data_IF_641385273658
#
_entry.id   IF_641385273658
#
_cell.length_a   1.000
_cell.length_b   1.000
_cell.length_c   1.000
_cell.angle_alpha   90.00
_cell.angle_beta   90.00
_cell.angle_gamma   90.00
#
_symmetry.space_group_name_H-M   'P 1'
#
loop_
_entity.id
_entity.type
_entity.pdbx_description
1 polymer ?
#
# COMPACT_ATOMS: atom_id res chain seq x y z
N UNK A 1 -0.36 -25.51 -8.34
CA UNK A 1 -0.88 -25.20 -6.77
C UNK A 1 -0.54 -25.72 -5.81
N UNK A 2 0.79 -25.80 -5.13
CA UNK A 2 0.76 -26.24 -4.40
C UNK A 2 0.39 -25.48 -2.67
N UNK A 3 -0.21 -25.38 -2.23
CA UNK A 3 -1.27 -24.82 -0.61
C UNK A 3 0.55 -25.21 0.35
N UNK A 4 0.89 -23.84 0.39
CA UNK A 4 1.68 -23.65 1.38
C UNK A 4 0.67 -23.85 2.86
N UNK A 5 0.59 -24.86 3.16
CA UNK A 5 0.06 -25.22 4.49
C UNK A 5 0.81 -24.98 5.59
N UNK A 6 2.15 -24.37 5.77
CA UNK A 6 2.76 -24.08 6.18
C UNK A 6 3.17 -22.76 7.02
N UNK A 7 1.97 -21.66 5.84
CA UNK A 7 1.98 -20.22 6.30
C UNK A 7 0.67 -20.13 6.71
N UNK A 8 -0.20 -20.70 6.80
CA UNK A 8 -1.80 -20.13 7.58
C UNK A 8 -1.61 -20.53 9.16
N UNK A 9 -1.15 -20.95 9.61
CA UNK A 9 -0.94 -20.66 11.20
C UNK A 9 0.31 -20.12 11.57
N UNK A 10 1.23 -19.29 11.02
CA UNK A 10 2.36 -18.44 11.28
C UNK A 10 2.22 -17.70 12.30
N UNK A 11 2.97 -18.05 13.58
CA UNK A 11 2.93 -17.39 14.33
C UNK A 11 3.73 -15.93 14.61
N UNK A 12 4.49 -15.68 13.68
CA UNK A 12 5.71 -14.42 13.57
C UNK A 12 5.27 -13.15 13.23
N UNK A 13 3.27 -13.30 13.13
CA UNK A 13 2.71 -11.80 12.64
C UNK A 13 1.99 -11.75 14.25
N UNK A 14 1.70 -12.56 15.07
CA UNK A 14 1.46 -12.22 16.68
C UNK A 14 2.88 -12.09 17.48
N UNK A 15 3.83 -12.63 17.28
CA UNK A 15 4.96 -12.10 17.40
C UNK A 15 6.10 -11.29 17.32
N UNK A 16 6.06 -10.39 15.63
CA UNK A 16 6.17 -9.26 15.62
C UNK A 16 5.59 -8.05 16.31
N UNK A 17 3.99 -8.44 16.49
CA UNK A 17 2.91 -7.61 17.22
C UNK A 17 3.27 -6.91 18.52
N UNK A 18 3.85 -7.85 18.97
CA UNK A 18 4.20 -7.96 20.53
C UNK A 18 5.61 -7.51 20.65
N UNK A 19 6.58 -7.19 19.92
CA UNK A 19 7.73 -6.26 19.96
C UNK A 19 7.30 -4.69 19.47
N UNK A 20 6.52 -4.74 18.31
CA UNK A 20 5.86 -3.77 18.22
C UNK A 20 5.34 -3.13 19.41
N UNK A 21 4.37 -3.27 20.01
CA UNK A 21 3.41 -3.13 20.79
C UNK A 21 4.38 -2.50 22.08
N UNK A 22 5.36 -3.38 22.74
CA UNK A 22 6.61 -2.76 23.85
C UNK A 22 7.12 -1.28 23.54
N UNK A 23 7.54 -1.14 22.10
CA UNK A 23 8.32 0.01 21.47
C UNK A 23 6.93 1.01 21.17
N UNK A 24 5.70 0.92 20.74
CA UNK A 24 5.29 1.32 20.60
C UNK A 24 4.37 2.26 21.93
N UNK A 25 4.28 1.70 23.18
CA UNK A 25 4.14 1.77 24.66
C UNK A 25 4.98 2.60 24.92
N UNK A 26 6.28 2.56 25.01
CA UNK A 26 7.34 2.94 25.64
C UNK A 26 7.51 4.52 25.31
N UNK A 27 7.33 4.67 23.61
CA UNK A 27 7.60 6.03 22.78
C UNK A 27 6.36 6.78 22.34
N UNK A 28 5.23 6.38 22.62
CA UNK A 28 3.96 6.86 23.62
C UNK A 28 4.33 7.58 25.04
N UNK A 29 4.52 6.65 26.09
CA UNK A 29 4.77 7.21 27.37
C UNK A 29 5.89 8.01 27.50
N UNK A 30 6.67 8.24 26.62
CA UNK A 30 8.21 8.79 26.50
C UNK A 30 7.60 9.85 25.80
N UNK A 31 7.02 10.17 24.72
CA UNK A 31 6.64 10.77 23.89
C UNK A 31 7.69 11.44 22.66
N UNK A 32 8.61 10.05 22.69
CA UNK A 32 9.81 9.67 21.62
C UNK A 32 9.29 9.11 20.80
N UNK A 33 9.93 9.20 19.26
CA UNK A 33 9.60 8.31 18.36
C UNK A 33 11.57 8.60 17.86
N UNK A 34 12.46 8.55 18.97
CA UNK A 34 13.86 8.16 18.21
C UNK A 34 14.19 6.80 18.66
N UNK A 35 14.59 6.27 17.27
CA UNK A 35 14.74 4.86 17.08
C UNK A 35 16.01 4.78 17.86
N UNK A 36 16.98 5.70 18.08
CA UNK A 36 18.08 5.10 19.02
C UNK A 36 17.85 4.73 20.57
N UNK A 37 17.00 5.72 21.38
CA UNK A 37 16.66 5.52 22.99
C UNK A 37 15.37 4.69 22.81
N UNK A 38 14.45 4.42 22.08
CA UNK A 38 13.71 3.12 21.74
C UNK A 38 14.53 1.78 22.06
N UNK A 39 15.52 1.73 21.34
CA UNK A 39 16.00 0.72 20.87
C UNK A 39 16.81 0.09 22.05
N UNK A 40 17.33 1.32 23.10
CA UNK A 40 18.22 0.92 23.96
C UNK A 40 17.35 0.84 25.33
N UNK A 41 16.25 1.66 25.63
CA UNK A 41 15.07 0.91 26.32
C UNK A 41 14.31 0.17 25.97
N UNK A 42 14.01 0.00 25.00
CA UNK A 42 13.02 -1.56 24.88
C UNK A 42 13.64 -2.96 24.22
N UNK A 43 14.63 -3.07 23.91
CA UNK A 43 15.50 -4.13 22.83
C UNK A 43 15.51 -5.69 23.81
N UNK A 44 16.10 -5.45 24.96
CA UNK A 44 16.40 -6.27 26.15
C UNK A 44 15.07 -6.86 26.24
N UNK A 45 14.01 -5.66 26.68
CA UNK A 45 12.50 -6.94 27.10
C UNK A 45 12.02 -7.41 25.87
N UNK A 46 12.20 -6.57 24.65
CA UNK A 46 11.45 -6.73 23.30
C UNK A 46 11.67 -8.40 22.93
N UNK A 47 13.67 -8.48 23.27
CA UNK A 47 14.26 -9.90 23.37
C UNK A 47 13.73 -11.22 24.48
N UNK A 48 13.02 -10.46 25.44
CA UNK A 48 12.67 -11.54 26.53
C UNK A 48 11.17 -11.85 26.02
N UNK A 49 10.76 -11.16 25.72
CA UNK A 49 9.17 -11.29 25.52
C UNK A 49 8.76 -12.06 24.31
N UNK A 50 9.76 -12.20 23.33
CA UNK A 50 9.65 -12.36 21.75
C UNK A 50 11.42 -13.53 21.58
N UNK A 51 11.64 -14.43 22.58
CA UNK A 51 12.98 -15.10 21.92
C UNK A 51 13.22 -15.48 20.65
N UNK A 52 12.19 -16.46 20.45
CA UNK A 52 12.50 -17.12 18.92
C UNK A 52 11.70 -16.07 17.47
N UNK A 53 12.10 -14.66 18.06
CA UNK A 53 11.84 -13.82 16.41
C UNK A 53 13.93 -13.17 16.24
N UNK A 54 13.40 -13.38 15.20
CA UNK A 54 15.02 -12.85 14.71
C UNK A 54 15.02 -11.92 14.78
N UNK A 55 16.54 -11.47 15.29
CA UNK A 55 16.56 -9.88 16.00
C UNK A 55 16.50 -8.74 15.07
N UNK A 56 17.00 -9.13 14.04
CA UNK A 56 16.23 -7.95 12.49
C UNK A 56 14.97 -7.81 12.39
N UNK A 57 14.01 -8.78 12.73
CA UNK A 57 12.42 -8.61 12.93
C UNK A 57 12.27 -7.84 14.02
N UNK A 58 12.65 -8.06 15.07
CA UNK A 58 12.77 -7.44 16.22
C UNK A 58 12.93 -5.83 15.74
N UNK A 59 14.12 -5.38 15.57
CA UNK A 59 14.56 -4.01 15.02
C UNK A 59 13.32 -3.51 14.14
N UNK A 60 13.03 -4.15 13.43
CA UNK A 60 12.26 -3.83 11.85
C UNK A 60 10.68 -3.73 12.71
N UNK A 61 10.05 -4.16 13.71
CA UNK A 61 9.00 -3.68 14.66
C UNK A 61 8.87 -2.21 15.29
N UNK A 62 10.55 -2.05 16.00
CA UNK A 62 10.86 -1.38 16.49
C UNK A 62 10.73 -0.06 15.64
N UNK A 63 11.24 -0.24 14.74
CA UNK A 63 11.31 0.85 13.47
C UNK A 63 9.87 1.27 12.98
N UNK A 64 8.76 0.17 12.07
CA UNK A 64 7.65 0.50 12.16
C UNK A 64 6.83 1.00 13.53
N UNK A 65 7.20 0.65 14.83
CA UNK A 65 6.33 1.61 15.87
C UNK A 65 7.10 3.37 16.37
N UNK A 66 8.33 3.53 16.07
CA UNK A 66 8.80 4.61 16.04
C UNK A 66 8.31 5.59 14.61
N UNK A 67 8.36 4.94 13.32
CA UNK A 67 7.35 5.70 12.21
C UNK A 67 5.90 5.74 12.41
N UNK A 68 5.47 4.51 12.71
CA UNK A 68 3.80 4.91 13.58
C UNK A 68 3.61 6.03 14.40
N UNK A 69 4.42 6.24 15.75
CA UNK A 69 4.56 7.41 16.70
C UNK A 69 4.49 8.73 16.15
N UNK A 70 5.63 8.99 14.96
CA UNK A 70 5.73 9.84 14.35
C UNK A 70 4.79 10.45 13.80
N UNK A 71 4.31 9.48 12.91
CA UNK A 71 2.67 9.62 11.95
C UNK A 71 1.82 10.85 12.79
N UNK A 72 1.25 9.84 14.30
CA UNK A 72 0.28 10.09 15.09
C UNK A 72 1.05 11.38 15.97
N UNK A 73 2.20 11.92 15.97
CA UNK A 73 2.53 12.83 16.71
C UNK A 73 2.91 12.30 18.35
N UNK A 74 2.62 11.04 18.69
CA UNK A 74 2.63 10.95 19.90
C UNK A 74 1.40 10.90 20.77
N UNK A 75 0.10 11.40 19.55
CA UNK A 75 -0.96 12.25 20.37
C UNK A 75 -1.88 10.25 20.67
N UNK A 76 -1.34 9.45 20.21
CA UNK A 76 -2.16 8.54 20.21
C UNK A 76 -1.37 7.06 20.31
N UNK A 77 -2.16 6.18 21.17
CA UNK A 77 -0.64 4.78 20.90
C UNK A 77 -1.15 4.25 19.69
N UNK A 78 -0.10 3.72 18.94
CA UNK A 78 -0.33 3.23 17.50
C UNK A 78 -0.56 1.56 18.10
N UNK A 79 -1.32 0.92 17.25
CA UNK A 79 -1.62 -0.80 17.50
C UNK A 79 -1.51 -1.12 16.31
N UNK A 80 -0.97 -2.80 16.25
CA UNK A 80 -0.62 -3.31 15.04
C UNK A 80 -1.43 -4.41 15.09
N UNK A 81 -2.33 -4.67 14.11
CA UNK A 81 -3.33 -6.04 13.97
C UNK A 81 -1.76 -7.47 14.04
N UNK A 82 -2.29 -8.53 14.17
CA UNK A 82 -1.36 -9.89 14.09
C UNK A 82 -1.11 -10.30 12.74
N UNK A 83 -1.88 -9.75 11.82
CA UNK A 83 -1.72 -9.62 9.82
C UNK A 83 -1.13 -8.53 9.39
N UNK A 84 -0.89 -7.46 10.11
CA UNK A 84 -0.09 -6.84 9.58
C UNK A 84 1.46 -6.80 8.89
N UNK A 85 1.21 -6.38 7.18
CA UNK A 85 2.79 -6.42 6.90
C UNK A 85 3.62 -6.12 7.30
N UNK A 86 5.10 -7.42 7.41
CA UNK A 86 6.26 -7.15 8.01
C UNK A 86 7.40 -7.05 6.97
N UNK A 87 8.03 -6.04 7.57
CA UNK A 87 9.42 -5.53 6.72
C UNK A 87 10.59 -7.19 6.62
N UNK A 88 11.09 -7.08 6.07
CA UNK A 88 12.16 -8.08 5.72
C UNK A 88 13.20 -7.17 5.34
N UNK A 89 14.68 -6.87 5.61
CA UNK A 89 15.83 -6.94 5.13
C UNK A 89 16.56 -8.00 4.67
N UNK A 90 18.04 -7.90 4.13
CA UNK A 90 18.97 -8.37 3.34
C UNK A 90 19.32 -9.70 4.39
N UNK A 91 19.02 -9.51 5.42
CA UNK A 91 20.00 -10.48 6.71
C UNK A 91 18.36 -11.74 6.71
N UNK A 92 17.24 -11.22 6.79
CA UNK A 92 16.40 -12.37 7.44
C UNK A 92 15.83 -12.46 5.99
N UNK A 93 15.93 -12.61 4.81
CA UNK A 93 15.20 -12.70 3.76
C UNK A 93 16.01 -12.41 2.55
N UNK A 94 16.19 -13.94 1.79
CA UNK A 94 17.11 -14.19 0.46
C UNK A 94 16.01 -14.25 -0.58
N UNK A 95 15.73 -13.15 -1.95
CA UNK A 95 14.85 -13.45 -2.48
C UNK A 95 15.94 -13.83 -3.86
N UNK A 96 15.85 -15.32 -4.57
CA UNK A 96 16.06 -15.58 -5.67
C UNK A 96 15.16 -15.00 -7.08
N UNK A 97 15.17 -14.03 -7.38
CA UNK A 97 13.70 -13.44 -8.11
C UNK A 97 14.07 -14.55 -9.49
N UNK A 98 15.08 -15.25 -10.09
CA UNK A 98 15.20 -15.76 -11.22
C UNK A 98 14.52 -16.95 -11.50
N UNK A 99 14.59 -17.70 -10.22
CA UNK A 99 13.95 -18.58 -9.89
C UNK A 99 12.93 -18.59 -8.90
N UNK A 100 12.59 -17.47 -9.00
CA UNK A 100 11.08 -17.95 -8.05
C UNK A 100 10.68 -18.13 -7.06
N UNK A 101 12.09 -18.03 -5.90
CA UNK A 101 12.69 -18.46 -4.69
C UNK A 101 13.01 -17.46 -3.54
N UNK A 102 12.06 -17.92 -2.60
CA UNK A 102 12.40 -16.46 -1.65
C UNK A 102 12.91 -17.77 0.15
N UNK A 103 14.01 -17.65 0.28
CA UNK A 103 14.32 -18.27 1.72
C UNK A 103 14.26 -17.54 2.83
N UNK A 104 12.98 -17.08 4.04
CA UNK A 104 12.81 -16.12 4.74
C UNK A 104 12.53 -16.33 6.23
N UNK A 105 13.57 -16.22 7.07
CA UNK A 105 13.54 -16.31 8.29
C UNK A 105 12.02 -15.86 9.26
N UNK A 106 12.51 -17.26 10.42
CA UNK A 106 11.08 -17.35 11.18
C UNK A 106 11.43 -17.76 12.26
N UNK A 107 10.28 -17.65 12.91
CA UNK A 107 10.46 -18.28 14.45
C UNK A 107 11.15 -19.78 14.61
N UNK A 108 10.92 -20.30 13.37
CA UNK A 108 11.73 -22.13 13.57
C UNK A 108 12.88 -21.98 12.69
N UNK A 109 13.26 -21.17 12.33
CA UNK A 109 14.53 -21.01 11.24
C UNK A 109 14.13 -20.15 10.22
N UNK A 110 14.63 -20.78 8.95
CA UNK A 110 14.27 -20.62 7.39
C UNK A 110 13.47 -21.08 6.79
N UNK A 111 12.63 -20.68 5.84
CA UNK A 111 11.53 -21.03 5.40
C UNK A 111 11.91 -20.90 3.69
N UNK A 112 11.97 -21.75 2.95
CA UNK A 112 12.04 -21.93 1.68
C UNK A 112 10.71 -21.79 0.79
N UNK A 113 10.58 -20.52 0.50
CA UNK A 113 9.20 -20.39 -0.41
C UNK A 113 9.17 -20.33 -1.77
N UNK A 114 8.19 -20.56 -2.64
CA UNK A 114 8.21 -20.10 -3.99
C UNK A 114 7.53 -19.51 -4.72
N UNK A 115 7.70 -18.18 -5.19
CA UNK A 115 6.62 -17.29 -6.01
C UNK A 115 6.70 -17.19 -7.45
N UNK A 116 5.40 -16.92 -7.71
CA UNK A 116 5.35 -16.75 -8.92
C UNK A 116 5.31 -15.01 -8.97
N UNK A 117 6.06 -14.95 -11.07
CA UNK A 117 6.25 -13.29 -11.15
C UNK A 117 5.38 -13.33 -12.66
N UNK A 118 4.73 -12.11 -12.07
CA UNK A 118 3.90 -12.18 -13.42
C UNK A 118 4.75 -11.51 -14.92
N UNK A 119 4.25 -11.60 -15.60
CA UNK A 119 5.32 -11.71 -16.90
C UNK A 119 5.72 -9.96 -17.40
N UNK A 120 4.43 -9.17 -16.90
CA UNK A 120 5.06 -7.82 -16.88
C UNK A 120 5.84 -7.16 -15.90
N UNK A 121 6.23 -8.11 -14.41
CA UNK A 121 7.58 -7.83 -14.27
C UNK A 121 8.71 -8.29 -14.33
N UNK A 122 8.89 -8.65 -15.69
CA UNK A 122 10.45 -9.65 -16.12
C UNK A 122 11.30 -8.69 -16.46
N UNK A 123 10.92 -7.34 -16.78
CA UNK A 123 11.92 -6.59 -17.41
C UNK A 123 12.83 -6.02 -16.28
N UNK A 124 11.93 -5.77 -14.98
CA UNK A 124 12.52 -5.47 -13.78
C UNK A 124 13.78 -6.49 -12.34
N UNK A 125 13.76 -7.92 -13.41
CA UNK A 125 14.54 -8.82 -13.08
C UNK A 125 15.97 -8.80 -13.26
N UNK A 126 16.53 -7.58 -13.59
CA UNK A 126 17.86 -7.11 -13.64
C UNK A 126 18.23 -6.18 -12.45
N UNK A 127 16.81 -5.38 -11.68
CA UNK A 127 17.18 -4.36 -11.10
C UNK A 127 18.02 -4.92 -9.34
N UNK A 128 18.10 -3.82 -8.85
CA UNK A 128 18.79 -4.72 -7.32
C UNK A 128 17.90 -4.13 -6.27
N UNK A 129 17.71 -5.51 -5.78
CA UNK A 129 16.96 -5.76 -4.71
C UNK A 129 17.35 -5.23 -3.31
N UNK A 130 16.30 -4.49 -2.69
CA UNK A 130 16.74 -3.33 -1.39
C UNK A 130 16.10 -4.27 -0.18
N UNK A 131 14.99 -4.15 -0.40
CA UNK A 131 14.23 -4.50 0.72
C UNK A 131 12.78 -5.37 0.33
N UNK A 132 12.33 -6.44 1.27
CA UNK A 132 11.51 -6.76 0.76
C UNK A 132 10.25 -6.81 1.92
N UNK A 133 8.72 -7.18 1.80
CA UNK A 133 7.90 -6.57 2.44
C UNK A 133 6.79 -8.04 2.33
N UNK A 134 6.54 -8.84 3.72
CA UNK A 134 5.64 -9.66 3.68
C UNK A 134 4.23 -9.17 4.23
N UNK A 135 3.42 -8.93 2.86
CA UNK A 135 1.27 -8.99 3.60
C UNK A 135 0.85 -10.65 3.31
N UNK A 136 -0.28 -10.56 3.92
CA UNK A 136 -0.98 -11.40 3.90
C UNK A 136 -2.53 -11.30 3.84
N UNK A 137 -3.21 -11.50 2.83
CA UNK A 137 -4.31 -11.54 1.99
C UNK A 137 -5.40 -12.62 2.40
N UNK A 138 -6.35 -12.23 4.05
CA UNK A 138 -7.06 -12.64 4.60
C UNK A 138 -8.07 -13.23 3.84
N UNK A 139 -8.70 -12.35 2.88
CA UNK A 139 -9.82 -12.98 1.90
C UNK A 139 -9.60 -13.59 0.88
N UNK A 140 -8.45 -13.88 -0.04
CA UNK A 140 -7.86 -14.77 -0.55
C UNK A 140 -6.90 -15.98 0.05
N UNK A 141 -6.56 -15.71 1.66
CA UNK A 141 -5.47 -16.46 2.11
C UNK A 141 -4.49 -16.82 1.50
N UNK A 142 -3.96 -15.42 0.39
CA UNK A 142 -2.57 -15.45 0.08
C UNK A 142 -1.84 -14.55 0.89
N UNK A 143 -0.48 -14.69 0.49
CA UNK A 143 0.60 -14.21 1.07
C UNK A 143 1.46 -13.28 -0.09
N UNK A 144 1.66 -12.43 -0.11
CA UNK A 144 1.99 -11.62 -1.18
C UNK A 144 3.62 -10.82 -0.47
N UNK A 145 5.20 -11.10 -1.96
CA UNK A 145 5.75 -10.78 -1.25
C UNK A 145 6.10 -9.16 -2.37
N UNK A 146 5.75 -8.66 -1.77
CA UNK A 146 6.22 -7.07 -2.08
C UNK A 146 8.01 -6.78 -2.16
N UNK A 147 8.77 -6.64 -3.39
CA UNK A 147 9.90 -6.71 -3.49
C UNK A 147 10.45 -5.29 -3.94
N UNK A 148 11.36 -4.50 -3.02
CA UNK A 148 11.62 -3.11 -3.68
C UNK A 148 13.11 -3.15 -4.32
N UNK A 149 12.95 -2.76 -5.56
CA UNK A 149 13.84 -2.76 -6.24
C UNK A 149 14.44 -1.56 -6.67
N UNK A 150 15.63 -1.48 -7.00
CA UNK A 150 16.48 -0.08 -7.68
C UNK A 150 16.99 -0.07 -8.89
N UNK A 151 17.09 0.89 -9.49
CA UNK A 151 17.74 1.14 -10.79
C UNK A 151 18.50 2.17 -10.53
N UNK A 152 19.36 2.52 -11.54
CA UNK A 152 19.34 4.18 -11.66
C UNK A 152 18.36 4.67 -12.57
N UNK A 153 18.63 5.96 -12.65
CA UNK A 153 17.34 7.16 -12.99
C UNK A 153 18.24 7.33 -14.51
N UNK A 154 17.36 7.38 -15.25
CA UNK A 154 17.91 7.44 -16.90
C UNK A 154 18.05 8.80 -17.44
N UNK A 155 19.19 8.77 -18.25
CA UNK A 155 19.76 9.78 -18.53
C UNK A 155 18.68 11.18 -18.78
N UNK A 156 18.66 12.44 -18.53
CA UNK A 156 17.94 13.73 -18.02
C UNK A 156 17.89 13.88 -19.81
N UNK A 157 16.61 14.10 -20.31
CA UNK A 157 16.18 14.46 -21.90
C UNK A 157 16.36 15.60 -21.66
N UNK A 158 17.26 16.12 -23.25
CA UNK A 158 17.60 17.20 -23.10
C UNK A 158 16.36 18.57 -23.46
N UNK A 159 15.77 18.02 -24.47
CA UNK A 159 14.07 19.09 -24.58
C UNK A 159 13.47 18.80 -23.76
N UNK A 160 12.78 19.60 -23.43
CA UNK A 160 11.47 19.70 -21.87
C UNK A 160 10.51 20.46 -23.51
N UNK A 161 9.92 18.98 -23.98
CA UNK A 161 7.97 19.61 -23.85
C UNK A 161 7.17 19.11 -22.76
N UNK A 162 6.80 20.42 -22.76
CA UNK A 162 6.24 20.31 -21.25
C UNK A 162 4.08 20.05 -21.59
N UNK A 163 3.87 19.27 -21.18
CA UNK A 163 2.25 19.13 -21.82
C UNK A 163 1.20 19.41 -20.28
N UNK A 164 0.96 20.43 -20.22
CA UNK A 164 -0.54 21.01 -18.96
C UNK A 164 -1.24 20.22 -18.64
N UNK A 165 -1.68 19.68 -17.56
CA UNK A 165 -2.65 18.78 -17.87
C UNK A 165 -3.59 19.40 -16.01
N UNK A 166 -4.78 19.38 -16.78
CA UNK A 166 -5.54 19.94 -15.36
C UNK A 166 -6.80 18.65 -15.28
N UNK A 167 -6.99 18.95 -14.33
CA UNK A 167 -7.57 17.44 -13.33
C UNK A 167 -8.82 17.87 -12.43
N UNK A 168 -9.93 17.40 -13.62
CA UNK A 168 -11.34 17.58 -12.54
C UNK A 168 -12.86 16.81 -12.40
N UNK A 169 -13.65 17.12 -11.53
CA UNK A 169 -14.66 16.44 -11.85
C UNK A 169 -15.29 15.80 -13.07
N UNK A 170 -15.59 16.44 -13.97
CA UNK A 170 -16.41 16.35 -14.99
C UNK A 170 -15.32 15.87 -15.98
N UNK A 171 -14.13 16.75 -16.68
CA UNK A 171 -13.25 15.33 -16.84
C UNK A 171 -11.98 15.39 -16.02
N UNK A 172 -11.74 14.08 -16.29
CA UNK A 172 -10.96 13.51 -15.31
C UNK A 172 -9.36 14.33 -15.78
N UNK A 173 -8.97 14.34 -16.57
CA UNK A 173 -8.30 15.45 -17.67
C UNK A 173 -8.36 16.08 -18.50
N UNK A 174 -7.69 17.04 -18.40
CA UNK A 174 -7.66 17.99 -20.02
C UNK A 174 -6.39 18.35 -20.14
N UNK A 175 -5.73 18.32 -21.10
CA UNK A 175 -4.59 18.53 -21.39
C UNK A 175 -4.55 19.71 -22.44
N UNK A 176 -3.35 20.63 -22.31
CA UNK A 176 -2.96 21.85 -23.37
C UNK A 176 -3.30 21.60 -24.91
N UNK A 177 -2.87 20.43 -25.14
CA UNK A 177 -3.00 19.88 -26.71
C UNK A 177 -4.57 19.32 -26.66
N UNK A 178 -5.30 19.91 -25.83
CA UNK A 178 -7.05 19.30 -26.36
C UNK A 178 -7.44 17.71 -26.21
N UNK A 179 -6.51 17.28 -25.70
CA UNK A 179 -7.21 16.03 -25.66
C UNK A 179 -8.65 16.01 -23.97
N UNK A 180 -9.30 15.50 -24.13
CA UNK A 180 -10.01 15.58 -22.92
C UNK A 180 -10.54 14.33 -22.48
N UNK A 181 -10.38 13.66 -21.09
CA UNK A 181 -10.66 12.16 -20.85
C UNK A 181 -11.49 12.91 -19.88
N UNK A 182 -13.08 12.37 -20.04
CA UNK A 182 -14.23 12.57 -19.63
C UNK A 182 -14.35 11.41 -18.22
N UNK A 183 -15.28 12.06 -17.26
CA UNK A 183 -15.55 11.09 -16.21
C UNK A 183 -17.19 9.97 -16.27
N UNK A 184 -18.17 10.00 -17.39
CA UNK A 184 -18.67 9.73 -17.34
C UNK A 184 -18.86 8.43 -16.81
N UNK A 185 -17.75 7.23 -17.92
CA UNK A 185 -18.20 6.11 -17.23
C UNK A 185 -18.06 5.62 -15.86
N UNK A 186 -16.92 6.41 -14.84
CA UNK A 186 -16.59 6.39 -13.65
C UNK A 186 -17.90 6.90 -12.91
N UNK A 187 -18.66 7.92 -13.41
CA UNK A 187 -20.22 8.71 -12.57
C UNK A 187 -21.09 7.52 -12.71
N UNK A 188 -21.39 6.85 -14.09
CA UNK A 188 -22.40 6.09 -13.97
C UNK A 188 -21.79 4.82 -13.07
N UNK A 189 -20.39 3.69 -13.04
CA UNK A 189 -20.23 3.04 -12.52
C UNK A 189 -20.62 3.13 -11.10
N UNK A 190 -20.20 4.37 -10.44
CA UNK A 190 -20.83 4.88 -9.13
C UNK A 190 -21.54 4.93 -8.53
N UNK A 191 -22.61 5.75 -10.10
CA UNK A 191 -23.96 5.36 -9.42
C UNK A 191 -24.72 4.25 -9.27
N UNK A 192 -23.91 2.87 -10.19
CA UNK A 192 -24.45 1.99 -10.23
C UNK A 192 -24.14 1.09 -8.78
N UNK A 193 -22.94 1.36 -8.65
CA UNK A 193 -23.08 0.86 -7.14
C UNK A 193 -23.46 1.52 -5.85
N UNK A 194 -23.61 2.79 -5.72
CA UNK A 194 -23.95 3.84 -4.78
C UNK A 194 -25.69 2.72 -4.91
N UNK A 195 -26.40 3.08 -6.16
CA UNK A 195 -27.93 2.06 -5.89
C UNK A 195 -27.54 0.48 -5.29
N UNK A 196 -27.16 -0.36 -5.73
CA UNK A 196 -26.55 -1.38 -5.39
C UNK A 196 -26.24 -1.87 -3.68
N UNK A 197 -25.49 -0.65 -3.16
CA UNK A 197 -24.99 -0.41 -1.61
C UNK A 197 -26.40 -0.24 -1.01
N UNK A 198 -26.82 1.08 -1.47
CA UNK A 198 -28.19 1.21 -0.94
C UNK A 198 -29.40 -0.25 -0.93
N UNK A 199 -29.82 -0.82 -2.15
CA UNK A 199 -30.62 -2.21 -1.84
C UNK A 199 -30.24 -3.36 -1.17
N UNK A 200 -29.03 -3.96 -1.31
CA UNK A 200 -28.54 -4.92 0.03
C UNK A 200 -27.94 -4.64 0.99
N UNK A 201 -27.91 -3.33 1.54
CA UNK A 201 -28.38 -2.56 2.58
C UNK A 201 -29.59 -2.82 3.41
N UNK A 202 -30.41 -1.98 2.78
CA UNK A 202 -32.03 -2.27 3.03
C UNK A 202 -32.28 -3.76 2.96
N UNK A 203 -32.21 -5.01 2.38
CA UNK A 203 -32.59 -6.20 2.26
C UNK A 203 -32.19 -6.79 3.74
N UNK A 204 -30.90 -6.06 4.29
CA UNK A 204 -30.33 -6.63 5.77
C UNK A 204 -29.89 -8.17 5.85
N UNK A 205 -30.52 -9.20 4.68
CA UNK A 205 -30.10 -10.46 5.11
C UNK A 205 -28.61 -11.13 4.93
N UNK A 206 -28.51 -12.52 5.35
CA UNK A 206 -27.60 -12.95 5.02
C UNK A 206 -26.64 -12.85 3.70
N UNK A 207 -27.42 -13.18 2.70
CA UNK A 207 -26.94 -13.49 1.40
C UNK A 207 -26.57 -11.87 0.76
N UNK A 208 -27.56 -10.94 1.04
CA UNK A 208 -27.21 -9.42 0.48
C UNK A 208 -26.12 -9.13 1.66
N UNK A 209 -25.69 -9.56 2.40
CA UNK A 209 -24.06 -9.18 3.43
C UNK A 209 -23.21 -9.73 2.47
N UNK A 210 -23.19 -11.14 2.18
CA UNK A 210 -22.18 -11.84 1.28
C UNK A 210 -21.90 -10.82 0.15
N UNK A 211 -23.14 -10.63 -0.86
CA UNK A 211 -22.79 -10.29 -1.93
C UNK A 211 -22.32 -8.40 -2.06
N UNK A 212 -22.56 -7.71 -0.63
CA UNK A 212 -21.83 -6.83 -0.44
C UNK A 212 -20.39 -7.08 -0.31
N UNK A 213 -19.81 -8.06 0.69
CA UNK A 213 -18.73 -8.11 0.64
C UNK A 213 -18.06 -8.74 -0.71
N UNK A 214 -18.87 -9.39 -1.34
CA UNK A 214 -18.27 -10.04 -2.98
C UNK A 214 -17.94 -8.55 -3.79
N UNK A 215 -18.92 -7.36 -3.42
CA UNK A 215 -19.00 -5.99 -4.65
C UNK A 215 -17.99 -5.30 -3.83
N UNK A 216 -17.29 -5.62 -2.27
CA UNK A 216 -16.09 -4.45 -2.19
C UNK A 216 -14.59 -4.55 -3.34
N UNK A 217 -14.62 -3.12 -3.21
CA UNK A 217 -13.51 -2.92 -4.00
C UNK A 217 -13.11 -3.22 -5.19
N UNK A 218 -14.18 -3.77 -6.07
CA UNK A 218 -14.83 -3.58 -7.32
C UNK A 218 -14.70 -2.31 -7.64
N UNK A 219 -15.30 -1.16 -7.40
CA UNK A 219 -15.54 0.17 -7.75
C UNK A 219 -14.21 0.78 -7.63
N UNK A 220 -13.44 0.80 -6.51
CA UNK A 220 -11.84 1.26 -6.88
C UNK A 220 -11.41 0.57 -7.64
N UNK A 221 -10.90 -0.60 -7.82
CA UNK A 221 -10.39 -1.61 -9.19
C UNK A 221 -10.49 -0.62 -10.06
N UNK A 222 -12.23 -0.66 -10.80
CA UNK A 222 -12.33 -0.50 -11.72
C UNK A 222 -11.76 1.32 -11.85
N UNK A 223 -11.91 2.08 -11.37
CA UNK A 223 -11.59 3.61 -11.31
C UNK A 223 -10.00 3.90 -11.28
N UNK A 224 -9.12 2.75 -10.62
CA UNK A 224 -8.07 2.45 -10.84
C UNK A 224 -7.56 2.09 -12.62
N UNK A 225 -7.88 1.29 -13.11
CA UNK A 225 -7.96 0.84 -14.25
C UNK A 225 -8.08 2.09 -15.24
N UNK A 226 -9.19 2.91 -14.94
CA UNK A 226 -9.24 4.00 -15.74
C UNK A 226 -8.39 5.03 -15.44
N UNK A 227 -7.95 4.94 -14.30
CA UNK A 227 -6.93 6.39 -14.42
C UNK A 227 -5.72 5.49 -14.75
N UNK A 228 -5.19 4.20 -14.56
CA UNK A 228 -4.33 3.85 -15.33
C UNK A 228 -4.16 4.17 -17.35
N UNK A 229 -5.60 3.36 -17.41
CA UNK A 229 -5.49 3.53 -18.92
C UNK A 229 -5.18 5.08 -19.34
N UNK A 230 -5.69 5.97 -18.97
CA UNK A 230 -5.76 7.44 -19.32
C UNK A 230 -4.28 8.05 -18.85
N UNK A 231 -3.86 7.71 -17.60
CA UNK A 231 -1.67 8.07 -17.32
C UNK A 231 -1.14 7.47 -18.78
N UNK A 232 -1.37 5.94 -18.67
CA UNK A 232 -0.47 5.40 -20.16
C UNK A 232 -0.57 6.00 -21.35
N UNK A 233 -1.76 6.53 -21.76
CA UNK A 233 -2.19 7.21 -22.93
C UNK A 233 -1.45 8.61 -22.95
N UNK A 234 -1.15 9.55 -21.72
CA UNK A 234 -0.90 10.54 -21.37
C UNK A 234 1.32 10.46 -21.68
N UNK A 235 1.37 9.53 -20.84
CA UNK A 235 2.47 8.97 -20.45
C UNK A 235 3.09 8.76 -22.06
N UNK A 236 2.69 8.07 -22.78
CA UNK A 236 3.19 7.44 -24.40
C UNK A 236 2.96 8.59 -25.39
N UNK A 237 2.15 9.84 -24.60
CA UNK A 237 2.83 11.15 -25.78
C UNK A 237 4.15 11.60 -26.18
N UNK A 238 4.03 12.49 -27.00
CA UNK A 238 5.36 13.05 -27.29
C UNK A 238 6.24 13.98 -26.49
N UNK A 239 5.55 14.22 -25.37
CA UNK A 239 5.99 15.13 -24.22
C UNK A 239 7.04 14.56 -23.22
N UNK A 240 7.75 15.26 -22.73
CA UNK A 240 8.51 14.54 -21.58
C UNK A 240 8.43 15.29 -20.50
N UNK A 241 7.40 16.25 -20.21
CA UNK A 241 7.54 16.70 -19.03
C UNK A 241 5.63 17.28 -18.70
N UNK A 242 5.57 16.73 -17.81
CA UNK A 242 3.85 16.46 -17.49
C UNK A 242 3.94 17.74 -16.50
N UNK A 243 3.23 18.84 -16.16
CA UNK A 243 2.89 19.30 -15.43
C UNK A 243 1.40 19.54 -14.75
N UNK A 244 1.34 19.18 -13.61
CA UNK A 244 -0.06 19.38 -12.91
C UNK A 244 -0.72 20.32 -12.06
N UNK A 245 -1.56 20.39 -11.55
CA UNK A 245 -2.09 21.51 -10.66
C UNK A 245 -2.20 21.37 -9.68
N UNK A 246 -1.25 22.10 -8.35
CA UNK A 246 -1.07 21.57 -6.87
C UNK A 246 -2.56 21.52 -6.08
N UNK A 247 -3.24 20.08 -6.34
CA UNK A 247 -4.46 20.08 -5.26
C UNK A 247 -4.53 19.52 -4.48
N UNK A 248 -3.39 19.73 -3.28
CA UNK A 248 -3.05 19.32 -2.18
C UNK A 248 -3.94 19.78 -0.65
N UNK A 249 -4.55 21.00 -1.19
CA UNK A 249 -4.96 21.85 0.15
C UNK A 249 -6.67 21.38 -0.62
N UNK A 250 -7.67 20.49 -1.77
CA UNK A 250 -8.29 21.00 -2.50
C UNK A 250 -9.64 20.77 -1.52
N UNK A 251 -9.41 19.57 -0.12
CA UNK A 251 -10.33 19.10 0.48
C UNK A 251 -10.34 19.87 1.98
N UNK A 252 -9.29 20.55 2.01
CA UNK A 252 -9.66 21.27 3.14
C UNK A 252 -10.17 22.92 3.26
N UNK A 253 -10.63 23.13 1.85
CA UNK A 253 -11.09 24.44 1.29
C UNK A 253 -12.54 24.73 2.03
N UNK A 254 -13.20 25.85 2.37
CA UNK A 254 -15.10 25.85 2.85
C UNK A 254 -16.10 24.61 2.45
N UNK A 255 -16.04 24.22 3.06
CA UNK A 255 -17.69 23.39 2.63
C UNK A 255 -18.39 23.97 1.63
N UNK A 256 -18.75 23.28 0.75
CA UNK A 256 -19.53 23.79 -0.44
C UNK A 256 -21.32 23.09 -0.61
N UNK A 257 -21.27 22.32 0.44
CA UNK A 257 -22.52 21.37 0.81
C UNK A 257 -21.99 19.79 0.41
N UNK A 258 -22.95 19.21 1.20
CA UNK A 258 -22.83 17.61 1.25
C UNK A 258 -22.35 16.64 -0.38
N UNK A 259 -23.58 16.98 -0.70
CA UNK A 259 -23.04 16.56 -2.38
C UNK A 259 -21.86 16.47 -3.04
N UNK A 260 -21.59 18.03 -3.11
CA UNK A 260 -20.31 18.47 -3.59
C UNK A 260 -19.18 17.52 -3.10
N UNK A 261 -19.07 17.78 -1.22
CA UNK A 261 -18.01 17.63 -0.83
C UNK A 261 -17.93 15.71 -1.01
N UNK A 262 -19.11 15.58 -0.75
CA UNK A 262 -18.60 13.71 -1.29
C UNK A 262 -18.39 13.34 -2.53
N UNK A 263 -18.84 14.59 -4.04
CA UNK A 263 -18.16 14.28 -5.08
C UNK A 263 -16.84 14.47 -5.02
N UNK A 264 -15.91 15.65 -4.29
CA UNK A 264 -14.85 15.61 -4.06
C UNK A 264 -14.27 14.95 -3.44
N UNK A 265 -14.45 14.12 -2.43
CA UNK A 265 -13.97 12.60 -1.44
C UNK A 265 -13.95 11.36 -2.18
N UNK A 266 -14.85 11.58 -3.16
CA UNK A 266 -15.05 10.55 -3.90
C UNK A 266 -13.85 10.67 -5.09
N UNK A 267 -13.30 11.78 -5.57
CA UNK A 267 -12.21 11.47 -6.49
C UNK A 267 -11.21 11.35 -6.56
N UNK A 268 -10.45 10.50 -7.16
CA UNK A 268 -9.44 9.96 -7.20
C UNK A 268 -8.06 10.86 -8.04
N UNK A 269 -8.06 12.21 -7.62
CA UNK A 269 -6.84 12.97 -8.69
C UNK A 269 -6.01 12.94 -7.90
N UNK A 270 -5.38 12.34 -7.24
CA UNK A 270 -4.15 11.95 -7.03
C UNK A 270 -3.16 10.81 -7.86
N UNK A 271 -4.67 9.82 -7.54
CA UNK A 271 -4.24 8.59 -8.39
C UNK A 271 -3.83 8.26 -10.37
N UNK A 272 -4.17 9.57 -10.55
CA UNK A 272 -3.45 10.04 -11.49
C UNK A 272 -1.93 10.62 -11.95
N UNK A 273 -2.21 11.11 -11.16
CA UNK A 273 -0.36 11.91 -10.84
C UNK A 273 0.55 10.84 -10.71
N UNK A 274 0.51 9.91 -10.06
CA UNK A 274 1.07 8.44 -9.65
C UNK A 274 1.22 7.77 -10.66
#
# INVERSE_FOLDING_TARGET
SMSCHCLTHCPLGGVHSNAFSISAKWGYENQSWNRVDNHNATYKLARQSVPNLPSSLVQGARDCACEALKAVKCKTLPQRKSFSAMRYNQRVITVNIVHGVATIASTNGRIKATFYIPSHYREYLSWIIKSSTISYDRRRKVFYLHISMEHSDPAKVANLEVLGIDRGIVNIAVCSDNRFFNSKKIKNRRARYAYLRKELQSKGTQSARQKLKRLSGRERRFVTDVNHCISKQIVNSEYTVFAFEDLSKIRVQKRRGKEFDRKLNNWSFYQLEQ
#
